data_IF_373722762244
#
_entry.id   IF_373722762244
#
_cell.length_a   1.000
_cell.length_b   1.000
_cell.length_c   1.000
_cell.angle_alpha   90.00
_cell.angle_beta   90.00
_cell.angle_gamma   90.00
#
_symmetry.space_group_name_H-M   'P 1'
#
loop_
_entity.id
_entity.type
_entity.pdbx_description
1 polymer ?
#
# COMPACT_ATOMS: atom_id res chain seq x y z
N UNK A 1 -0.86 -38.78 -60.13
CA UNK A 1 -0.84 -39.39 -58.84
C UNK A 1 0.20 -39.05 -58.47
N UNK A 2 0.48 -37.87 -57.98
CA UNK A 2 1.87 -37.42 -56.83
C UNK A 2 2.19 -35.70 -56.45
N UNK A 3 0.81 -35.06 -56.80
CA UNK A 3 1.07 -33.78 -56.30
C UNK A 3 0.84 -33.10 -54.87
N UNK A 4 -0.68 -33.98 -54.43
CA UNK A 4 -1.08 -33.66 -53.23
C UNK A 4 -0.35 -34.23 -52.03
N UNK A 5 0.27 -35.68 -52.00
CA UNK A 5 1.07 -35.72 -50.79
C UNK A 5 2.42 -35.09 -50.15
N UNK A 6 2.80 -34.85 -51.17
CA UNK A 6 4.32 -33.66 -50.67
C UNK A 6 3.90 -32.31 -50.23
N UNK A 7 2.52 -31.55 -50.96
CA UNK A 7 2.02 -30.59 -49.61
C UNK A 7 1.48 -30.99 -48.46
N UNK A 8 0.54 -31.79 -48.02
CA UNK A 8 0.79 -32.75 -46.57
C UNK A 8 1.59 -32.85 -45.80
N UNK A 9 2.69 -33.17 -46.49
CA UNK A 9 4.19 -33.56 -45.52
C UNK A 9 4.93 -32.64 -45.06
N UNK A 10 4.80 -31.30 -45.97
CA UNK A 10 5.23 -30.10 -45.61
C UNK A 10 4.79 -29.54 -44.81
N UNK A 11 3.52 -29.21 -44.79
CA UNK A 11 2.63 -28.83 -43.77
C UNK A 11 2.71 -29.23 -42.66
N UNK A 12 2.59 -30.38 -42.06
CA UNK A 12 3.11 -30.78 -40.79
C UNK A 12 4.12 -30.81 -39.94
N UNK A 13 4.70 -30.92 -41.30
CA UNK A 13 6.27 -30.31 -40.61
C UNK A 13 6.55 -28.86 -40.46
N UNK A 14 6.26 -27.95 -40.64
CA UNK A 14 5.67 -26.63 -40.64
C UNK A 14 4.87 -26.26 -39.34
N UNK A 15 4.02 -27.04 -38.99
CA UNK A 15 3.26 -26.87 -37.56
C UNK A 15 4.15 -27.46 -36.65
N UNK A 16 4.71 -29.05 -36.49
CA UNK A 16 5.72 -29.63 -35.63
C UNK A 16 6.60 -28.58 -35.08
N UNK A 17 7.62 -27.97 -36.13
CA UNK A 17 7.99 -26.64 -35.58
C UNK A 17 8.13 -25.62 -34.82
N UNK A 18 6.94 -25.38 -35.55
CA UNK A 18 6.19 -23.82 -34.71
C UNK A 18 5.65 -24.50 -33.10
N UNK A 19 5.28 -25.52 -33.22
CA UNK A 19 4.50 -26.50 -31.18
C UNK A 19 6.13 -26.38 -30.68
N UNK A 20 6.98 -26.82 -30.90
CA UNK A 20 8.21 -26.98 -30.41
C UNK A 20 8.82 -25.98 -29.99
N UNK A 21 8.93 -24.95 -30.42
CA UNK A 21 9.66 -23.94 -30.37
C UNK A 21 8.81 -22.96 -29.44
N UNK A 22 7.62 -22.70 -28.93
CA UNK A 22 6.64 -22.32 -27.93
C UNK A 22 6.87 -23.53 -26.79
N UNK A 23 7.28 -24.70 -26.24
CA UNK A 23 7.57 -25.39 -25.50
C UNK A 23 9.04 -24.99 -24.52
N UNK A 24 9.79 -24.68 -25.68
CA UNK A 24 11.35 -24.57 -25.26
C UNK A 24 11.25 -23.29 -24.69
N UNK A 25 10.61 -22.24 -24.71
CA UNK A 25 10.19 -20.42 -24.49
C UNK A 25 9.35 -20.77 -23.43
N UNK A 26 8.50 -21.65 -22.57
CA UNK A 26 7.42 -21.83 -22.01
C UNK A 26 9.00 -22.11 -20.52
N UNK A 27 9.71 -23.04 -21.05
CA UNK A 27 10.59 -23.43 -20.09
C UNK A 27 11.61 -22.56 -19.62
N UNK A 28 12.40 -22.22 -20.73
CA UNK A 28 12.95 -21.16 -20.47
C UNK A 28 12.73 -19.69 -19.37
N UNK A 29 11.45 -19.31 -19.53
CA UNK A 29 10.83 -18.48 -19.05
C UNK A 29 10.32 -18.68 -17.87
N UNK A 30 10.15 -20.04 -17.19
CA UNK A 30 10.09 -20.23 -15.90
C UNK A 30 11.49 -20.15 -15.08
N UNK A 31 12.57 -20.62 -15.77
CA UNK A 31 13.93 -20.72 -15.49
C UNK A 31 14.34 -19.13 -15.14
N UNK A 32 14.30 -18.65 -16.15
CA UNK A 32 14.11 -16.72 -15.74
C UNK A 32 13.76 -16.58 -14.64
N UNK A 33 12.12 -16.78 -14.53
CA UNK A 33 11.15 -16.60 -13.41
C UNK A 33 11.92 -16.95 -11.92
N UNK A 34 12.42 -18.25 -11.97
CA UNK A 34 13.12 -18.35 -10.82
C UNK A 34 14.13 -18.08 -10.19
N UNK A 35 15.58 -17.74 -11.48
CA UNK A 35 16.33 -17.14 -10.95
C UNK A 35 16.07 -15.52 -10.89
N UNK A 36 15.33 -14.90 -10.82
CA UNK A 36 14.80 -13.86 -10.54
C UNK A 36 14.38 -13.38 -9.32
N UNK A 37 13.28 -14.49 -8.97
CA UNK A 37 13.02 -14.79 -7.73
C UNK A 37 14.40 -15.19 -6.56
N UNK A 38 15.60 -15.79 -6.88
CA UNK A 38 16.15 -16.23 -6.03
C UNK A 38 16.95 -14.58 -5.78
N UNK A 39 17.59 -14.08 -6.94
CA UNK A 39 18.21 -13.12 -6.68
C UNK A 39 17.24 -11.67 -6.01
N UNK A 40 15.93 -11.45 -6.08
CA UNK A 40 14.71 -10.50 -5.57
C UNK A 40 14.77 -11.15 -3.86
N UNK A 41 14.77 -12.34 -3.87
CA UNK A 41 14.98 -12.83 -2.37
C UNK A 41 16.69 -12.22 -1.90
N UNK A 42 17.47 -12.70 -2.43
CA UNK A 42 18.95 -11.93 -1.82
C UNK A 42 19.02 -10.42 -1.87
N UNK A 43 18.11 -9.80 -2.27
CA UNK A 43 17.63 -8.39 -2.44
C UNK A 43 19.20 -7.67 -3.67
N UNK A 44 19.02 -8.42 -4.51
CA UNK A 44 20.00 -8.00 -5.93
C UNK A 44 18.16 -7.79 -6.93
N UNK A 45 17.99 -6.62 -6.96
CA UNK A 45 16.70 -6.12 -7.38
C UNK A 45 17.01 -5.86 -8.78
N UNK A 46 18.21 -4.99 -9.63
CA UNK A 46 18.87 -5.00 -10.66
C UNK A 46 18.86 -6.26 -11.52
N UNK A 47 19.08 -7.51 -10.65
CA UNK A 47 19.85 -9.02 -11.43
C UNK A 47 17.85 -9.43 -11.66
N UNK A 48 17.22 -9.34 -10.48
CA UNK A 48 16.09 -9.35 -10.63
C UNK A 48 15.19 -8.86 -11.53
N UNK A 49 14.93 -7.63 -11.86
CA UNK A 49 14.61 -6.95 -12.54
C UNK A 49 15.15 -8.01 -14.43
N UNK A 50 16.14 -8.03 -14.62
CA UNK A 50 16.52 -8.50 -15.67
C UNK A 50 15.87 -9.92 -15.85
N UNK A 51 16.24 -11.21 -14.90
CA UNK A 51 15.53 -12.29 -14.88
C UNK A 51 14.16 -12.09 -15.41
N UNK A 52 13.29 -11.25 -14.83
CA UNK A 52 11.75 -10.81 -15.03
C UNK A 52 11.61 -10.61 -16.35
N UNK A 53 12.44 -9.79 -16.59
CA UNK A 53 12.07 -9.23 -18.02
C UNK A 53 12.70 -10.09 -19.07
N UNK A 54 13.16 -11.11 -18.80
CA UNK A 54 13.50 -12.24 -19.97
C UNK A 54 12.27 -13.54 -19.88
N UNK A 55 11.89 -13.27 -18.45
CA UNK A 55 10.82 -14.10 -18.35
C UNK A 55 9.19 -13.70 -18.87
N UNK A 56 9.15 -12.14 -19.12
CA UNK A 56 8.49 -11.61 -19.68
C UNK A 56 8.10 -11.48 -21.40
N UNK A 57 9.02 -11.92 -21.72
CA UNK A 57 10.01 -11.50 -22.98
C UNK A 57 9.96 -12.96 -23.88
N UNK A 58 9.78 -13.91 -23.07
CA UNK A 58 9.87 -15.51 -23.69
C UNK A 58 8.49 -16.46 -23.30
N UNK A 59 8.01 -15.50 -22.30
CA UNK A 59 6.44 -15.78 -22.49
C UNK A 59 6.05 -14.49 -21.41
N UNK A 60 4.78 -13.81 -22.41
CA UNK A 60 4.31 -12.81 -21.89
C UNK A 60 2.71 -13.42 -21.23
N UNK A 61 2.54 -14.51 -21.57
CA UNK A 61 1.51 -15.27 -20.95
C UNK A 61 2.15 -15.77 -19.37
N UNK A 62 3.02 -15.91 -18.79
CA UNK A 62 3.56 -16.38 -17.69
C UNK A 62 2.80 -14.95 -16.53
N UNK A 63 1.69 -15.81 -15.45
CA UNK A 63 0.91 -15.00 -14.58
C UNK A 63 2.04 -14.00 -13.96
N UNK A 64 3.11 -14.98 -13.42
CA UNK A 64 3.60 -14.29 -12.17
C UNK A 64 4.78 -13.09 -12.71
N UNK A 65 5.77 -13.58 -13.91
CA UNK A 65 6.59 -12.60 -14.80
C UNK A 65 6.59 -11.17 -14.69
N UNK A 66 4.81 -10.84 -14.43
CA UNK A 66 5.20 -8.99 -14.62
C UNK A 66 4.59 -8.93 -13.17
N UNK A 67 3.90 -9.31 -12.58
CA UNK A 67 4.05 -9.41 -11.24
C UNK A 67 5.30 -8.90 -10.06
N UNK A 68 6.30 -10.26 -10.59
CA UNK A 68 7.29 -10.08 -9.92
C UNK A 68 8.37 -8.75 -10.33
N UNK A 69 8.02 -8.74 -11.81
CA UNK A 69 8.52 -7.54 -12.78
C UNK A 69 8.64 -6.13 -11.78
N UNK A 70 7.04 -6.08 -10.89
CA UNK A 70 6.45 -4.69 -11.25
C UNK A 70 6.87 -4.53 -9.52
N UNK A 71 6.92 -5.67 -8.84
CA UNK A 71 7.50 -5.49 -7.65
C UNK A 71 8.94 -5.54 -7.40
N UNK A 72 9.66 -6.08 -8.21
CA UNK A 72 11.39 -5.61 -8.10
C UNK A 72 11.65 -4.09 -8.83
N UNK A 73 10.66 -3.93 -9.71
CA UNK A 73 10.97 -2.08 -9.77
C UNK A 73 10.03 -1.29 -8.64
N UNK A 74 9.38 -1.71 -8.16
CA UNK A 74 8.95 -1.06 -6.72
C UNK A 74 9.75 -0.65 -6.04
N UNK A 75 10.97 -2.29 -5.40
CA UNK A 75 11.84 -1.66 -4.60
C UNK A 75 12.82 -1.37 -4.88
N UNK A 76 13.03 -0.52 -6.08
CA UNK A 76 13.91 0.76 -6.44
C UNK A 76 13.51 2.14 -5.89
N UNK A 77 11.93 2.51 -6.22
CA UNK A 77 10.89 3.50 -6.04
C UNK A 77 11.74 4.40 -4.51
N UNK A 78 12.27 5.53 -3.97
CA UNK A 78 12.89 6.04 -3.13
C UNK A 78 11.87 6.45 -2.51
N UNK A 79 11.13 6.09 -0.88
CA UNK A 79 10.33 7.12 -1.08
C UNK A 79 10.44 7.99 -0.82
N UNK A 80 9.19 9.14 -0.76
CA UNK A 80 9.28 10.91 -0.78
C UNK A 80 10.33 11.63 -1.54
N UNK A 81 10.95 10.79 -2.86
CA UNK A 81 11.81 11.53 -3.54
C UNK A 81 11.17 11.63 -4.95
N UNK A 82 10.47 12.68 -5.15
CA UNK A 82 10.20 13.31 -6.62
C UNK A 82 10.85 13.33 -7.84
N UNK A 83 12.41 13.11 -7.63
CA UNK A 83 13.57 13.39 -8.97
C UNK A 83 12.56 13.02 -10.31
N UNK A 84 13.30 12.98 -11.07
CA UNK A 84 12.52 12.48 -12.67
C UNK A 84 12.84 11.07 -12.92
N UNK A 85 14.09 10.72 -12.66
CA UNK A 85 14.73 9.10 -12.25
C UNK A 85 13.60 8.57 -11.59
N UNK A 86 13.79 8.98 -10.29
CA UNK A 86 12.58 8.07 -9.35
C UNK A 86 11.38 7.58 -9.95
N UNK A 87 10.60 9.35 -10.55
CA UNK A 87 9.38 9.14 -10.86
C UNK A 87 8.85 8.21 -12.11
N UNK A 88 10.33 7.75 -12.79
CA UNK A 88 10.17 7.37 -14.14
C UNK A 88 10.20 6.15 -13.39
N UNK A 89 11.02 5.47 -12.99
CA UNK A 89 11.00 3.80 -12.42
C UNK A 89 9.92 3.86 -11.47
N UNK A 90 9.28 4.42 -10.52
CA UNK A 90 8.14 4.46 -10.14
C UNK A 90 6.70 4.30 -11.10
N UNK A 91 6.58 4.96 -12.20
CA UNK A 91 5.62 5.27 -13.19
C UNK A 91 5.99 3.83 -14.04
N UNK A 92 7.02 3.79 -14.27
CA UNK A 92 7.77 1.68 -14.91
C UNK A 92 6.96 0.91 -14.23
N UNK A 93 6.81 0.84 -12.72
CA UNK A 93 6.16 -0.05 -12.17
C UNK A 93 4.76 -0.33 -12.31
N UNK A 94 4.48 1.22 -12.19
CA UNK A 94 2.61 1.39 -12.15
C UNK A 94 2.21 0.57 -13.43
N UNK A 95 3.03 1.65 -14.48
CA UNK A 95 2.35 0.50 -16.13
C UNK A 95 2.42 -1.08 -16.03
N UNK A 96 3.92 -1.98 -15.78
CA UNK A 96 3.69 -3.27 -15.22
C UNK A 96 2.60 -3.93 -14.09
N UNK A 97 1.71 -3.07 -13.49
CA UNK A 97 0.49 -3.46 -12.60
C UNK A 97 -0.42 -3.55 -13.33
N UNK A 98 -0.69 -2.38 -14.33
CA UNK A 98 -1.85 -1.53 -15.83
C UNK A 98 -2.00 -2.69 -16.22
N UNK A 99 -1.19 -3.10 -17.08
CA UNK A 99 -0.79 -4.10 -17.72
C UNK A 99 -1.04 -5.59 -17.11
N UNK A 100 -0.87 -5.84 -16.02
CA UNK A 100 -1.22 -7.05 -14.88
C UNK A 100 -3.19 -6.88 -15.11
N UNK A 101 -3.63 -5.92 -14.75
CA UNK A 101 -4.65 -5.78 -14.67
C UNK A 101 -5.51 -5.24 -15.85
N UNK A 102 -4.67 -4.89 -17.01
CA UNK A 102 -5.36 -5.52 -18.00
C UNK A 102 -6.05 -6.58 -18.72
N UNK A 103 -5.64 -7.92 -17.93
CA UNK A 103 -5.74 -9.10 -18.27
C UNK A 103 -6.58 -9.83 -16.58
N UNK A 104 -6.15 -9.21 -15.65
CA UNK A 104 -7.15 -9.35 -14.58
C UNK A 104 -7.56 -8.15 -13.81
N UNK A 105 -8.62 -7.75 -13.73
CA UNK A 105 -9.39 -6.33 -13.69
C UNK A 105 -9.55 -6.07 -11.74
N UNK A 106 -9.61 -7.61 -11.44
CA UNK A 106 -10.09 -7.54 -9.69
C UNK A 106 -9.03 -8.09 -8.97
N UNK A 107 -7.84 -7.86 -9.64
CA UNK A 107 -6.21 -7.95 -9.11
C UNK A 107 -6.25 -6.77 -8.18
N UNK A 108 -7.02 -7.36 -7.00
CA UNK A 108 -6.64 -6.54 -5.16
C UNK A 108 -5.32 -6.26 -5.16
N UNK A 109 -4.27 -7.01 -5.11
CA UNK A 109 -2.96 -7.08 -5.07
C UNK A 109 -1.87 -5.88 -6.04
N UNK A 110 -2.42 -6.08 -7.16
CA UNK A 110 -2.11 -5.01 -8.02
C UNK A 110 -2.70 -3.68 -7.66
N UNK A 111 -4.07 -3.63 -7.38
CA UNK A 111 -4.46 -2.48 -7.38
C UNK A 111 -3.91 -1.91 -6.08
N UNK A 112 -3.36 -2.80 -5.05
CA UNK A 112 -2.45 -2.52 -3.66
C UNK A 112 -1.27 -1.83 -4.43
N UNK A 113 -0.46 -2.27 -5.22
CA UNK A 113 1.36 -2.49 -5.84
C UNK A 113 0.64 -0.65 -5.70
N UNK A 114 0.08 -0.46 -6.81
CA UNK A 114 -0.06 0.83 -7.61
C UNK A 114 -0.34 1.76 -6.61
N UNK A 115 -1.09 1.66 -5.60
CA UNK A 115 -1.49 3.00 -4.47
C UNK A 115 -0.66 3.10 -3.64
N UNK A 116 0.18 2.06 -3.26
CA UNK A 116 1.45 2.27 -2.61
C UNK A 116 2.67 2.83 -3.35
N UNK A 117 3.07 2.53 -4.52
CA UNK A 117 3.73 3.67 -5.31
C UNK A 117 3.57 4.84 -5.45
N UNK A 118 2.01 5.09 -5.92
CA UNK A 118 1.97 6.48 -5.44
C UNK A 118 1.61 7.13 -4.39
N UNK A 119 1.84 6.48 -3.24
CA UNK A 119 1.58 6.70 -1.94
C UNK A 119 3.47 7.06 -1.42
N UNK A 120 4.56 6.11 -2.25
CA UNK A 120 5.62 5.96 -2.22
C UNK A 120 6.03 7.56 -2.44
N UNK A 121 5.62 8.14 -3.49
CA UNK A 121 6.24 9.62 -4.71
C UNK A 121 5.38 10.54 -4.05
N UNK A 122 4.68 10.77 -3.13
CA UNK A 122 4.04 11.72 -1.94
C UNK A 122 2.38 12.08 -3.38
N UNK A 123 1.58 10.91 -4.24
CA UNK A 123 0.99 11.26 -4.97
C UNK A 123 -0.23 10.99 -4.12
N UNK A 124 -0.91 11.70 -3.19
CA UNK A 124 -1.95 11.20 -3.22
C UNK A 124 -3.01 10.98 -2.89
N UNK A 125 -3.60 11.98 -4.07
CA UNK A 125 -5.01 11.84 -5.07
C UNK A 125 -5.02 10.53 -5.75
N UNK A 126 -3.97 9.64 -6.50
CA UNK A 126 -4.16 8.76 -7.10
C UNK A 126 -3.50 7.58 -5.99
N UNK A 127 -3.03 7.80 -4.86
CA UNK A 127 -2.78 6.70 -3.76
C UNK A 127 -3.91 6.65 -3.05
N UNK A 128 -4.85 7.42 -3.26
CA UNK A 128 -6.26 7.10 -2.40
C UNK A 128 -7.53 6.73 -3.34
N UNK A 129 -7.47 7.29 -4.50
CA UNK A 129 -8.42 6.59 -5.81
C UNK A 129 -7.77 5.55 -6.24
N UNK A 130 -7.11 4.41 -6.01
CA UNK A 130 -6.50 3.52 -6.47
C UNK A 130 -7.10 2.51 -4.87
N UNK A 131 -6.95 2.95 -3.70
CA UNK A 131 -7.42 2.34 -2.20
C UNK A 131 -8.92 2.31 -2.56
N UNK A 132 -9.53 3.40 -3.48
CA UNK A 132 -10.83 3.15 -2.92
C UNK A 132 -11.65 2.19 -4.26
N UNK A 133 -10.66 1.96 -5.20
CA UNK A 133 -11.00 0.64 -6.22
C UNK A 133 -10.73 -0.77 -5.35
N UNK A 134 -9.66 -0.55 -4.38
CA UNK A 134 -9.57 -1.94 -3.83
C UNK A 134 -10.87 -2.25 -2.87
N UNK A 135 -11.35 -1.27 -2.51
CA UNK A 135 -12.36 -1.26 -1.54
C UNK A 135 -13.86 -1.50 -2.59
N UNK A 136 -13.84 -1.28 -3.94
CA UNK A 136 -15.06 -1.52 -4.65
C UNK A 136 -14.68 -3.11 -5.06
N UNK A 137 -13.86 -3.65 -5.35
CA UNK A 137 -13.79 -5.20 -5.30
C UNK A 137 -13.88 -5.94 -3.82
N UNK A 138 -13.29 -5.37 -2.99
CA UNK A 138 -12.92 -6.43 -1.52
C UNK A 138 -13.31 -5.04 -0.53
N UNK A 139 -14.95 -4.83 -0.33
CA UNK A 139 -15.20 -3.61 0.55
C UNK A 139 -14.73 -4.29 2.19
N UNK A 140 -14.11 -5.01 2.34
CA UNK A 140 -13.70 -5.01 3.96
C UNK A 140 -12.45 -5.51 3.66
N UNK A 141 -11.45 -4.69 2.65
CA UNK A 141 -9.98 -4.71 2.81
C UNK A 141 -9.63 -3.87 4.02
N UNK A 142 -8.85 -4.11 5.39
CA UNK A 142 -8.41 -3.14 6.26
C UNK A 142 -7.57 -2.59 5.66
N UNK A 143 -6.01 -3.08 5.03
CA UNK A 143 -5.51 -2.11 4.65
C UNK A 143 -5.60 -0.86 3.50
N UNK A 144 -6.59 -1.40 2.58
CA UNK A 144 -7.18 0.28 1.84
C UNK A 144 -8.05 0.97 2.53
N UNK A 145 -9.05 0.56 3.58
CA UNK A 145 -9.17 1.50 4.21
C UNK A 145 -8.17 2.13 5.20
N UNK A 146 -7.61 1.82 6.05
CA UNK A 146 -6.08 2.43 6.84
C UNK A 146 -5.59 3.76 6.32
N UNK A 147 -5.04 2.90 4.64
CA UNK A 147 -4.07 3.75 3.90
C UNK A 147 -5.42 4.99 3.27
N UNK A 148 -6.91 4.84 3.47
CA UNK A 148 -7.45 6.24 3.42
C UNK A 148 -7.36 6.86 4.32
N UNK A 149 -7.57 6.68 5.33
CA UNK A 149 -7.40 7.40 6.12
C UNK A 149 -6.05 8.19 6.89
N UNK A 150 -5.09 7.24 6.50
CA UNK A 150 -3.65 7.73 7.08
C UNK A 150 -3.96 9.00 5.55
N UNK A 151 -4.17 8.58 4.54
CA UNK A 151 -4.25 10.35 3.69
C UNK A 151 -4.97 11.29 4.28
N UNK A 152 -5.86 11.73 4.75
CA UNK A 152 -7.07 12.22 4.93
C UNK A 152 -6.66 12.97 6.56
N UNK A 153 -5.75 12.03 7.32
CA UNK A 153 -5.38 12.56 8.10
C UNK A 153 -4.08 13.79 8.09
N UNK A 154 -3.20 12.95 6.71
CA UNK A 154 -1.89 13.57 6.58
C UNK A 154 -2.04 14.79 5.80
N UNK A 155 -3.09 15.19 5.34
CA UNK A 155 -3.63 16.07 4.01
C UNK A 155 -4.09 17.61 5.44
N UNK A 156 -5.10 16.64 6.03
CA UNK A 156 -5.54 17.71 7.62
C UNK A 156 -4.50 18.13 8.15
N UNK A 157 -3.65 17.27 8.40
CA UNK A 157 -2.39 17.86 9.73
C UNK A 157 -1.36 18.86 9.21
N UNK A 158 -1.59 18.69 7.53
CA UNK A 158 -0.65 19.59 6.51
C UNK A 158 -1.44 20.74 6.65
N UNK A 159 -2.77 20.73 6.09
CA UNK A 159 -3.41 21.88 6.37
C UNK A 159 -2.96 22.76 8.04
N UNK A 160 -3.24 22.25 8.57
CA UNK A 160 -3.05 22.62 9.86
C UNK A 160 -1.54 23.63 10.50
N UNK A 161 -0.26 22.55 9.92
CA UNK A 161 0.47 23.47 9.95
C UNK A 161 0.86 24.85 9.13
N UNK A 162 -0.27 24.33 7.71
CA UNK A 162 0.44 25.57 7.40
C UNK A 162 -0.77 26.69 7.76
N UNK A 163 -1.47 26.26 7.93
CA UNK A 163 -2.37 27.53 8.87
C UNK A 163 -1.39 28.36 9.74
N UNK A 164 -1.37 27.22 11.01
CA UNK A 164 -0.56 28.11 12.15
C UNK A 164 0.76 28.68 11.97
N UNK A 165 1.41 27.86 10.96
CA UNK A 165 2.86 28.50 10.70
C UNK A 165 2.57 29.89 10.32
N UNK A 166 1.35 29.85 8.97
CA UNK A 166 1.54 31.58 8.26
C UNK A 166 0.69 32.40 9.45
N UNK A 167 0.14 31.70 10.40
CA UNK A 167 -0.36 33.01 11.51
C UNK A 167 1.52 32.87 13.12
N UNK A 168 1.71 32.45 12.61
CA UNK A 168 3.30 32.57 13.54
C UNK A 168 2.72 31.47 14.98
N UNK A 169 1.66 30.33 14.89
CA UNK A 169 1.03 30.08 15.81
C UNK A 169 1.56 29.03 15.78
N UNK A 170 2.73 28.34 17.61
CA UNK A 170 2.67 26.42 17.61
C UNK A 170 1.40 26.23 18.13
N UNK A 171 1.66 24.60 17.26
CA UNK A 171 0.51 23.58 17.42
C UNK A 171 0.40 23.34 19.13
N UNK A 172 -0.56 23.47 20.17
CA UNK A 172 -0.71 23.01 21.24
C UNK A 172 -1.18 21.62 21.51
N UNK A 173 -1.42 20.77 19.93
CA UNK A 173 -1.77 19.55 19.65
C UNK A 173 -2.88 19.17 21.15
N UNK A 174 -3.87 20.20 21.15
CA UNK A 174 -5.02 20.20 22.10
C UNK A 174 -6.48 20.85 21.59
N UNK A 175 -6.25 21.22 20.26
CA UNK A 175 -7.58 22.03 19.60
C UNK A 175 -7.44 23.48 19.29
N UNK A 176 -6.31 23.73 19.63
CA UNK A 176 -5.59 25.10 19.34
C UNK A 176 -6.59 26.22 19.79
N UNK A 177 -7.79 26.26 20.92
CA UNK A 177 -8.51 26.72 21.20
C UNK A 177 -8.24 28.48 21.14
N UNK A 178 -7.12 28.23 21.87
CA UNK A 178 -6.59 29.80 22.11
C UNK A 178 -5.78 30.60 20.61
N UNK A 179 -6.21 30.22 19.88
CA UNK A 179 -5.64 30.77 18.65
C UNK A 179 -6.87 31.68 17.74
N UNK A 180 -6.70 32.50 17.21
CA UNK A 180 -7.18 33.30 16.46
C UNK A 180 -8.67 33.02 15.75
N UNK A 181 -9.53 33.24 15.71
CA UNK A 181 -10.71 32.99 15.31
C UNK A 181 -10.98 32.48 13.45
N UNK A 182 -10.23 33.94 13.02
CA UNK A 182 -10.08 34.34 11.87
C UNK A 182 -8.77 32.87 10.96
N UNK A 183 -8.00 32.23 11.60
CA UNK A 183 -7.07 31.17 11.71
C UNK A 183 -8.00 30.02 11.65
N UNK A 184 -8.66 29.63 12.77
CA UNK A 184 -9.47 28.18 12.71
C UNK A 184 -10.66 28.34 11.92
N UNK A 185 -11.67 28.70 11.96
CA UNK A 185 -12.65 28.99 11.10
C UNK A 185 -12.44 28.17 9.81
N UNK A 186 -11.59 29.07 9.33
CA UNK A 186 -11.01 28.59 7.37
C UNK A 186 -10.76 26.74 7.63
N UNK A 187 -9.69 26.87 8.72
CA UNK A 187 -9.17 25.58 8.83
C UNK A 187 -10.27 24.46 8.82
N UNK A 188 -11.07 25.03 10.05
CA UNK A 188 -11.99 23.91 10.15
C UNK A 188 -12.84 24.03 9.22
N UNK A 189 -13.43 24.34 8.38
CA UNK A 189 -14.04 24.40 7.01
C UNK A 189 -13.30 23.49 6.15
N UNK A 190 -12.23 23.77 6.05
CA UNK A 190 -11.29 22.62 5.24
C UNK A 190 -11.02 21.39 5.15
N UNK A 191 -10.74 21.45 6.90
CA UNK A 191 -10.52 19.98 7.43
C UNK A 191 -11.81 18.87 7.93
N UNK A 192 -13.04 19.64 7.68
CA UNK A 192 -14.24 18.86 8.79
C UNK A 192 -14.48 17.43 7.25
N UNK A 193 -14.45 17.57 5.93
CA UNK A 193 -14.56 16.80 5.08
C UNK A 193 -13.82 15.56 5.15
N UNK A 194 -12.52 16.20 4.92
CA UNK A 194 -10.94 15.11 5.21
C UNK A 194 -10.98 14.44 7.27
N UNK A 195 -11.75 14.95 8.01
CA UNK A 195 -11.67 14.40 9.37
C UNK A 195 -13.19 13.20 9.45
N UNK A 196 -13.94 13.75 8.40
CA UNK A 196 -15.52 12.22 8.81
C UNK A 196 -15.06 11.89 7.91
N UNK A 197 -14.25 11.67 6.86
CA UNK A 197 -13.93 10.42 5.44
C UNK A 197 -12.58 9.95 6.71
N UNK A 198 -11.91 10.29 7.12
CA UNK A 198 -10.61 9.49 7.70
C UNK A 198 -11.08 8.70 9.05
N UNK A 199 -11.99 9.26 9.94
CA UNK A 199 -12.53 8.89 10.85
C UNK A 199 -13.36 7.67 10.41
N UNK A 200 -14.40 7.49 9.67
CA UNK A 200 -15.01 6.33 8.73
C UNK A 200 -13.85 5.36 8.15
N UNK A 201 -12.83 5.81 7.61
CA UNK A 201 -12.09 4.65 7.10
C UNK A 201 -11.16 4.06 8.24
N UNK A 202 -10.66 4.93 9.05
CA UNK A 202 -10.09 3.97 10.12
C UNK A 202 -10.78 3.42 10.68
N UNK A 203 -12.03 3.85 11.09
CA UNK A 203 -12.91 2.85 12.14
C UNK A 203 -13.26 1.51 11.28
N UNK A 204 -13.65 1.39 10.31
CA UNK A 204 -14.04 0.47 9.37
C UNK A 204 -12.63 -0.12 9.41
N UNK A 205 -10.96 0.08 9.24
CA UNK A 205 -9.87 -0.87 9.20
C UNK A 205 -9.87 -1.91 10.37
N UNK A 206 -10.70 -0.65 11.87
CA UNK A 206 -10.18 -1.77 12.65
C UNK A 206 -11.49 -2.25 13.40
N UNK A 207 -12.56 -2.08 12.56
CA UNK A 207 -13.60 -3.29 12.70
C UNK A 207 -13.62 -4.60 12.23
N UNK A 208 -12.45 -4.34 10.74
CA UNK A 208 -12.60 -5.27 9.63
C UNK A 208 -11.21 -6.14 10.53
N UNK A 209 -10.28 -5.65 11.04
CA UNK A 209 -8.53 -6.32 11.82
C UNK A 209 -9.35 -5.51 13.19
N UNK A 210 -9.64 -6.35 14.30
CA UNK A 210 -9.64 -5.69 15.60
C UNK A 210 -8.32 -5.68 16.13
N UNK A 211 -7.31 -6.16 15.85
CA UNK A 211 -5.88 -6.05 16.75
C UNK A 211 -5.15 -5.50 15.61
N UNK A 212 -5.81 -4.29 14.96
CA UNK A 212 -4.98 -3.38 13.89
C UNK A 212 -4.26 -2.29 14.64
N UNK A 213 -3.63 -2.34 15.19
CA UNK A 213 -2.86 -0.91 16.27
C UNK A 213 -2.27 0.24 15.62
N UNK A 214 -1.66 0.21 14.52
CA UNK A 214 -1.44 1.45 13.61
C UNK A 214 -2.72 2.11 12.85
N UNK A 215 -4.06 1.20 12.76
CA UNK A 215 -5.06 2.01 12.78
C UNK A 215 -5.80 3.15 13.84
N UNK A 216 -5.36 2.32 15.16
CA UNK A 216 -5.58 2.58 16.39
C UNK A 216 -5.12 4.41 16.54
N UNK A 217 -3.48 3.81 16.63
CA UNK A 217 -2.96 5.06 16.54
C UNK A 217 -3.13 6.31 15.56
N UNK A 218 -3.92 5.72 14.53
CA UNK A 218 -4.37 6.80 13.11
C UNK A 218 -5.40 7.62 14.03
N UNK A 219 -6.47 6.73 14.42
CA UNK A 219 -7.68 7.36 14.84
C UNK A 219 -7.26 7.96 16.17
N UNK A 220 -6.43 8.08 17.26
CA UNK A 220 -5.41 8.90 17.96
C UNK A 220 -5.17 10.25 17.48
N UNK A 221 -4.50 10.31 16.11
CA UNK A 221 -4.12 11.58 15.27
C UNK A 221 -5.39 12.32 15.04
N UNK A 222 -6.25 11.56 14.80
CA UNK A 222 -7.14 12.22 13.38
C UNK A 222 -8.17 12.73 14.45
N UNK A 223 -8.51 12.58 15.56
CA UNK A 223 -9.08 13.02 16.60
C UNK A 223 -8.56 14.09 17.40
N UNK A 224 -7.77 14.27 17.56
CA UNK A 224 -6.45 15.22 17.92
C UNK A 224 -7.05 16.52 16.73
N UNK A 225 -6.68 16.33 15.42
CA UNK A 225 -7.16 16.99 14.38
C UNK A 225 -9.11 17.37 14.73
N UNK A 226 -9.40 16.37 15.04
CA UNK A 226 -11.34 16.76 14.79
C UNK A 226 -11.06 17.78 16.04
N UNK A 227 -10.51 17.89 17.08
CA UNK A 227 -10.72 18.94 18.03
C UNK A 227 -9.84 20.48 17.52
N UNK A 228 -9.80 20.39 16.58
CA UNK A 228 -9.22 21.90 15.86
C UNK A 228 -10.12 21.95 15.11
N UNK A 229 -11.06 20.99 14.35
CA UNK A 229 -12.45 21.46 13.20
C UNK A 229 -13.49 21.77 14.25
N UNK A 230 -13.35 21.34 15.59
CA UNK A 230 -14.81 21.59 16.66
C UNK A 230 -14.10 23.01 17.36
N UNK A 231 -13.23 23.97 16.95
CA UNK A 231 -12.92 24.85 17.70
C UNK A 231 -14.10 25.90 17.89
N UNK A 232 -13.84 26.66 18.74
CA UNK A 232 -15.04 26.57 19.30
C UNK A 232 -16.39 26.43 20.43
N UNK A 233 -16.40 25.30 20.49
CA UNK A 233 -16.77 24.39 21.29
C UNK A 233 -16.33 23.43 21.83
N UNK A 234 -16.31 24.01 23.03
CA UNK A 234 -15.16 23.45 24.45
C UNK A 234 -15.83 21.89 24.54
N UNK A 235 -16.96 21.77 24.87
CA UNK A 235 -17.63 20.40 25.16
C UNK A 235 -17.08 19.21 24.10
N UNK A 236 -17.12 19.48 22.89
CA UNK A 236 -16.78 18.69 22.01
C UNK A 236 -15.08 18.58 21.87
N UNK A 237 -14.68 19.74 22.00
CA UNK A 237 -12.98 19.41 21.83
C UNK A 237 -12.07 18.62 23.27
N UNK A 238 -13.08 18.78 23.89
CA UNK A 238 -12.74 17.78 25.08
C UNK A 238 -13.08 16.30 25.18
N UNK A 239 -14.25 16.42 24.35
CA UNK A 239 -14.68 14.41 24.00
C UNK A 239 -13.56 14.29 23.01
N UNK A 240 -13.11 14.66 22.11
CA UNK A 240 -12.22 14.52 20.95
C UNK A 240 -11.13 14.32 21.65
N UNK A 241 -10.65 14.87 22.31
CA UNK A 241 -9.18 14.71 23.13
C UNK A 241 -9.41 13.00 24.19
N UNK A 242 -10.35 13.47 24.48
CA UNK A 242 -10.63 12.28 25.56
C UNK A 242 -10.77 10.87 24.46
N UNK A 243 -11.64 10.82 23.45
CA UNK A 243 -11.48 9.83 22.52
C UNK A 243 -10.14 9.34 22.35
N UNK A 244 -9.42 10.31 21.39
CA UNK A 244 -7.50 9.76 21.05
C UNK A 244 -6.67 9.57 22.03
N UNK A 245 -7.14 9.74 23.61
CA UNK A 245 -6.30 9.39 24.48
C UNK A 245 -7.05 8.12 25.00
N UNK A 246 -8.18 7.62 24.45
CA UNK A 246 -8.74 6.73 24.45
C UNK A 246 -8.11 5.39 23.22
N UNK A 247 -8.09 5.81 22.07
CA UNK A 247 -7.02 5.05 21.07
C UNK A 247 -5.89 5.20 21.69
N UNK A 248 -4.97 6.01 22.26
CA UNK A 248 -3.83 5.48 22.02
C UNK A 248 -3.18 4.85 22.84
N UNK A 249 -4.48 4.67 24.26
CA UNK A 249 -4.58 3.19 25.34
C UNK A 249 -4.46 1.78 24.67
N UNK A 250 -5.89 1.99 24.00
CA UNK A 250 -6.13 0.59 23.21
C UNK A 250 -5.13 0.15 22.31
N UNK A 251 -4.25 0.87 21.49
CA UNK A 251 -3.36 0.72 20.22
C UNK A 251 -2.00 0.27 21.04
N UNK A 252 -1.72 1.01 22.29
CA UNK A 252 -0.60 0.02 23.10
C UNK A 252 -1.00 -0.97 23.38
N UNK A 253 -2.15 -1.26 24.32
CA UNK A 253 -1.90 -2.71 24.66
C UNK A 253 -2.53 -3.68 23.53
N UNK A 254 -2.74 -3.33 22.41
CA UNK A 254 -3.16 -4.27 21.38
C UNK A 254 -1.61 -4.85 20.49
N UNK A 255 -0.96 -3.51 20.45
CA UNK A 255 0.72 -3.54 20.23
C UNK A 255 1.21 -4.06 21.69
N UNK A 256 1.36 -4.37 22.30
CA UNK A 256 1.86 -5.28 23.31
C UNK A 256 1.35 -6.65 23.61
N UNK A 257 0.24 -7.30 22.95
CA UNK A 257 -0.66 -8.52 22.50
C UNK A 257 -0.30 -8.85 21.23
N UNK A 258 0.08 -8.18 20.24
CA UNK A 258 0.88 -8.69 19.09
C UNK A 258 2.05 -9.05 19.22
N UNK A 259 3.32 -8.31 20.01
CA UNK A 259 4.15 -8.28 19.89
C UNK A 259 4.48 -9.67 21.10
N UNK A 260 3.53 -9.92 21.98
CA UNK A 260 3.52 -10.97 22.64
C UNK A 260 3.08 -12.55 22.39
N UNK A 261 2.06 -12.57 21.30
CA UNK A 261 1.97 -13.26 20.13
C UNK A 261 3.00 -13.96 19.51
N UNK A 262 3.55 -12.65 18.85
CA UNK A 262 4.87 -13.07 18.01
C UNK A 262 5.91 -14.03 18.65
N UNK A 263 6.29 -13.31 19.69
CA UNK A 263 7.55 -14.02 20.46
C UNK A 263 6.81 -15.54 21.20
N UNK A 264 5.53 -15.87 21.10
CA UNK A 264 5.03 -16.89 20.87
C UNK A 264 5.07 -18.11 19.93
N UNK A 265 5.53 -17.25 19.07
CA UNK A 265 5.57 -18.57 17.34
C UNK A 265 5.87 -19.72 17.91
N UNK A 266 5.49 -21.03 16.94
CA UNK A 266 5.54 -21.75 16.85
C UNK A 266 7.17 -22.61 16.80
N UNK A 267 7.70 -22.85 18.56
CA UNK A 267 8.80 -23.15 18.95
C UNK A 267 9.55 -22.10 19.61
N UNK A 268 8.56 -21.51 20.22
CA UNK A 268 9.21 -20.02 21.03
C UNK A 268 9.97 -20.48 22.43
N UNK A 269 10.85 -21.01 22.99
CA UNK A 269 11.24 -21.28 24.48
C UNK A 269 11.38 -20.39 25.09
N UNK A 270 9.91 -20.37 25.91
CA UNK A 270 10.02 -19.18 27.06
C UNK A 270 10.76 -19.60 27.86
N UNK A 271 11.35 -18.18 28.52
CA UNK A 271 12.05 -18.37 29.58
C UNK A 271 11.70 -17.58 30.68
N UNK A 272 11.19 -18.49 32.07
CA UNK A 272 10.75 -17.85 33.01
C UNK A 272 11.22 -17.20 33.50
N UNK A 273 10.82 -16.21 34.47
CA UNK A 273 11.44 -15.57 35.04
C UNK A 273 12.76 -15.86 36.23
N UNK A 274 12.67 -17.41 36.56
CA UNK A 274 13.66 -17.93 37.10
C UNK A 274 15.01 -18.83 36.17
N UNK A 275 14.67 -18.41 34.87
CA UNK A 275 15.78 -18.23 33.66
C UNK A 275 15.71 -20.22 33.05
N UNK A 276 14.77 -20.69 33.75
CA UNK A 276 13.94 -22.05 32.92
C UNK A 276 13.06 -21.96 31.40
N UNK A 277 13.85 -22.71 31.00
CA UNK A 277 13.52 -22.95 29.11
C UNK A 277 11.96 -24.14 29.71
N UNK A 278 10.92 -23.73 29.05
CA UNK A 278 9.65 -24.26 28.83
C UNK A 278 9.20 -24.29 27.54
#
# INVERSE_FOLDING_TARGET
MNGTARFWALAVTLTGMVIGMSGCNQLLARDQLNKGCDAFKAGHYDEAIEHFQKATELDPKLPMAKTYLGKALEQDVAPGVTTPENLKIANQAIDIFKEVLAQRPDDVNSMKEIAGIYFSINDMDNAESWQKKVLEVDPNDPDAAYTIGVIDWKRAHQNKLNALQAAGINDDGKGNVKAPKNVMEPLAQQNAPLIDEGLKYLTMAVNDRPNYDDAMQYLNLIYRNKADVDYGNAAAVTEDLAQADQWTAKAMDTRKANEAKKNQGPGGITIDNSGQMH
#
